data_IF_224427225452
#
_entry.id   IF_224427225452
#
_cell.length_a   1.000
_cell.length_b   1.000
_cell.length_c   1.000
_cell.angle_alpha   90.00
_cell.angle_beta   90.00
_cell.angle_gamma   90.00
#
_symmetry.space_group_name_H-M   'P 1'
#
loop_
_entity.id
_entity.type
_entity.pdbx_description
1 polymer ?
#
# COMPACT_ATOMS: atom_id res chain seq x y z
N UNK A 1 7.14 1.40 -20.78
CA UNK A 1 6.57 2.87 -20.28
C UNK A 1 6.57 3.76 -21.18
N UNK A 2 5.75 4.41 -21.12
CA UNK A 2 5.16 5.16 -22.09
C UNK A 2 5.74 6.76 -21.59
N UNK A 3 6.56 7.27 -22.48
CA UNK A 3 7.44 8.82 -21.94
C UNK A 3 6.71 10.09 -22.93
N UNK A 4 6.24 10.62 -22.54
CA UNK A 4 5.70 11.83 -22.97
C UNK A 4 6.37 13.01 -22.68
N UNK A 5 6.74 13.63 -24.06
CA UNK A 5 7.56 15.06 -24.15
C UNK A 5 6.60 16.40 -24.22
N UNK A 6 6.23 17.18 -23.45
CA UNK A 6 5.91 18.77 -24.16
C UNK A 6 7.13 19.71 -24.61
N UNK A 7 6.74 20.48 -25.90
CA UNK A 7 7.62 21.11 -26.26
C UNK A 7 6.96 22.74 -25.96
N UNK A 8 5.47 22.87 -25.67
CA UNK A 8 4.96 23.63 -25.00
C UNK A 8 5.71 25.19 -23.96
N UNK A 9 4.83 25.44 -23.87
CA UNK A 9 5.44 26.49 -22.45
C UNK A 9 4.86 25.93 -21.28
N UNK A 10 4.12 25.85 -21.02
CA UNK A 10 3.15 24.60 -20.59
C UNK A 10 2.02 23.79 -21.13
N UNK A 11 2.05 22.71 -20.49
CA UNK A 11 0.77 21.46 -21.10
C UNK A 11 0.19 21.16 -19.98
N UNK A 12 -1.55 20.96 -19.71
CA UNK A 12 -2.27 20.67 -19.33
C UNK A 12 -2.25 18.99 -19.38
N UNK A 13 -1.83 17.87 -19.00
CA UNK A 13 -1.22 16.10 -19.23
C UNK A 13 -2.98 15.81 -18.90
N UNK A 14 -3.91 15.42 -19.74
CA UNK A 14 -5.39 14.82 -18.73
C UNK A 14 -5.36 13.50 -19.37
N UNK A 15 -4.82 12.84 -20.05
CA UNK A 15 -4.50 11.25 -20.27
C UNK A 15 -3.18 10.81 -20.05
N UNK A 16 -3.34 9.85 -18.42
CA UNK A 16 -2.57 9.35 -18.26
C UNK A 16 -2.10 7.58 -18.50
N UNK A 17 -2.91 7.20 -19.73
CA UNK A 17 -3.01 5.48 -19.56
C UNK A 17 -0.91 4.78 -19.98
N UNK A 18 -1.00 4.69 -18.97
CA UNK A 18 0.02 3.57 -19.44
C UNK A 18 -0.19 2.07 -20.15
N UNK A 19 -0.95 1.95 -20.79
CA UNK A 19 -1.42 1.06 -21.84
C UNK A 19 -2.67 0.72 -22.85
N UNK A 20 -2.56 0.29 -23.85
CA UNK A 20 -4.02 0.34 -24.67
C UNK A 20 -3.95 -1.06 -25.29
N UNK A 21 -4.71 -1.98 -25.45
CA UNK A 21 -4.46 -2.98 -26.26
C UNK A 21 -6.56 -3.22 -26.85
N UNK A 22 -6.97 -4.24 -27.23
CA UNK A 22 -7.80 -4.64 -28.32
C UNK A 22 -8.02 -6.03 -27.91
N UNK A 23 -8.95 -6.51 -27.85
CA UNK A 23 -9.60 -7.59 -28.27
C UNK A 23 -11.01 -7.96 -28.88
N UNK A 24 -10.96 -8.76 -29.69
CA UNK A 24 -12.09 -8.56 -30.65
C UNK A 24 -12.98 -10.18 -30.45
N UNK A 25 -13.48 -10.74 -29.45
CA UNK A 25 -14.05 -11.97 -29.17
C UNK A 25 -15.56 -11.32 -28.43
N UNK A 26 -16.24 -12.17 -29.02
CA UNK A 26 -17.80 -12.09 -28.80
C UNK A 26 -18.54 -12.04 -27.44
N UNK A 27 -17.78 -13.10 -26.34
CA UNK A 27 -18.26 -13.42 -25.36
C UNK A 27 -17.12 -13.36 -24.23
N UNK A 28 -16.27 -12.01 -23.73
CA UNK A 28 -15.41 -11.80 -23.06
C UNK A 28 -15.79 -11.31 -21.62
N UNK A 29 -15.50 -12.07 -20.70
CA UNK A 29 -16.03 -11.36 -18.96
C UNK A 29 -14.78 -11.62 -18.36
N UNK A 30 -15.12 -10.18 -17.72
CA UNK A 30 -13.73 -9.60 -16.62
C UNK A 30 -14.01 -10.01 -15.31
N UNK A 31 -12.92 -10.48 -14.44
CA UNK A 31 -13.14 -10.79 -13.12
C UNK A 31 -11.61 -9.70 -12.57
N UNK A 32 -12.79 -8.99 -11.64
CA UNK A 32 -11.40 -7.78 -10.77
C UNK A 32 -11.97 -8.76 -9.55
N UNK A 33 -10.83 -8.12 -8.23
CA UNK A 33 -10.81 -7.68 -7.17
C UNK A 33 -11.47 -6.50 -6.49
N UNK A 34 -12.20 -6.74 -5.70
CA UNK A 34 -13.04 -5.47 -4.64
C UNK A 34 -12.93 -5.92 -3.06
N UNK A 35 -13.54 -5.10 -2.84
CA UNK A 35 -13.82 -4.76 -1.11
C UNK A 35 -13.97 -3.96 -0.20
N UNK A 36 -13.77 -4.11 1.14
CA UNK A 36 -13.69 -3.27 1.70
C UNK A 36 -12.54 -3.52 3.24
N UNK A 37 -12.16 -2.48 4.41
CA UNK A 37 -11.29 -2.76 5.64
C UNK A 37 -12.02 -4.01 5.83
N UNK A 38 -11.36 -4.91 6.50
CA UNK A 38 -11.53 -6.41 6.64
C UNK A 38 -12.68 -7.16 5.94
N UNK A 39 -12.82 -6.71 4.63
CA UNK A 39 -13.10 -7.86 3.76
C UNK A 39 -12.51 -7.59 2.43
N UNK A 40 -11.52 -7.82 2.16
CA UNK A 40 -10.99 -7.19 1.45
C UNK A 40 -10.71 -8.79 0.40
N UNK A 41 -10.53 -8.66 -0.93
CA UNK A 41 -10.22 -9.33 -1.91
C UNK A 41 -11.49 -10.33 -2.56
N UNK A 42 -12.46 -10.04 -2.32
CA UNK A 42 -13.87 -10.51 -3.24
C UNK A 42 -13.27 -10.86 -4.48
N UNK A 43 -13.56 -11.48 -5.67
CA UNK A 43 -13.18 -11.85 -7.05
C UNK A 43 -14.58 -11.66 -7.37
N UNK A 44 -15.27 -10.40 -8.08
CA UNK A 44 -16.65 -10.41 -9.42
C UNK A 44 -16.47 -10.79 -10.73
N UNK A 45 -17.05 -11.45 -10.96
CA UNK A 45 -17.08 -11.76 -12.82
C UNK A 45 -18.30 -11.74 -13.54
N UNK A 46 -18.43 -10.49 -14.24
CA UNK A 46 -19.13 -10.25 -15.02
C UNK A 46 -18.50 -10.32 -16.72
N UNK A 47 -19.87 -10.44 -17.24
CA UNK A 47 -19.68 -10.34 -19.25
C UNK A 47 -19.43 -9.00 -19.26
N UNK A 48 -18.64 -8.71 -20.35
CA UNK A 48 -18.74 -7.35 -21.30
C UNK A 48 -19.90 -6.90 -22.14
N UNK A 49 -20.77 -6.01 -21.99
CA UNK A 49 -21.65 -5.84 -22.74
C UNK A 49 -20.81 -4.52 -23.60
N UNK A 50 -21.93 -4.13 -24.38
CA UNK A 50 -21.88 -2.93 -25.30
C UNK A 50 -21.90 -1.40 -24.56
N UNK A 51 -21.07 -0.78 -25.27
CA UNK A 51 -20.89 0.45 -23.45
C UNK A 51 -19.44 0.81 -23.05
N UNK A 52 -19.68 0.89 -21.75
CA UNK A 52 -18.06 1.45 -20.42
C UNK A 52 -18.24 0.54 -19.75
N UNK A 53 -17.54 -0.03 -19.28
CA UNK A 53 -16.82 -0.57 -18.22
C UNK A 53 -15.76 0.26 -17.42
N UNK A 54 -16.01 0.96 -16.21
CA UNK A 54 -14.78 1.37 -15.64
C UNK A 54 -14.48 0.46 -13.73
N UNK A 55 -13.24 0.21 -13.73
CA UNK A 55 -12.43 -0.53 -12.42
C UNK A 55 -11.89 0.79 -12.15
N UNK A 56 -11.50 1.40 -10.91
CA UNK A 56 -11.29 2.84 -10.20
C UNK A 56 -10.78 2.19 -8.99
N UNK A 57 -9.73 3.23 -8.27
CA UNK A 57 -9.84 3.44 -7.00
C UNK A 57 -9.27 5.09 -7.40
N UNK A 58 -9.84 5.52 -6.31
CA UNK A 58 -9.51 6.79 -5.78
C UNK A 58 -9.26 7.49 -3.91
N UNK A 59 -8.66 6.16 -3.92
CA UNK A 59 -8.17 5.95 -1.95
C UNK A 59 -6.81 6.44 -2.10
N UNK A 60 -6.24 6.50 -2.92
CA UNK A 60 -4.87 6.91 -2.77
C UNK A 60 -4.47 6.10 -1.76
N UNK A 61 -3.01 5.99 -0.86
CA UNK A 61 -2.41 5.50 -0.13
C UNK A 61 -2.91 4.13 0.44
N UNK A 62 -4.51 3.95 0.28
CA UNK A 62 -5.26 2.71 0.77
C UNK A 62 -5.68 2.04 -1.08
N UNK A 63 -5.45 2.10 -1.97
CA UNK A 63 -5.86 1.71 -3.37
C UNK A 63 -6.22 0.41 -3.13
N UNK A 64 -6.02 -0.90 -2.44
CA UNK A 64 -6.08 -2.03 -2.17
C UNK A 64 -7.68 -2.37 -1.88
N UNK A 65 -7.92 -1.60 -1.05
CA UNK A 65 -9.69 -1.51 -0.50
C UNK A 65 -10.40 -0.48 -1.91
N UNK A 66 -11.79 -1.30 -1.56
CA UNK A 66 -12.70 -1.12 -3.01
C UNK A 66 -11.84 -1.89 -4.35
N UNK A 67 -11.69 -1.42 -5.64
CA UNK A 67 -11.12 -2.14 -6.37
C UNK A 67 -9.99 -2.41 -6.57
N UNK A 68 -9.25 -3.07 -7.14
CA UNK A 68 -7.38 -3.17 -7.25
C UNK A 68 -7.37 -3.42 -8.66
N UNK A 69 -6.08 -2.94 -8.63
CA UNK A 69 -5.30 -2.45 -9.86
C UNK A 69 -4.89 -3.62 -10.75
N UNK A 70 -5.80 -4.96 -10.88
CA UNK A 70 -5.28 -6.12 -11.92
C UNK A 70 -6.91 -6.28 -12.29
N UNK A 71 -6.80 -6.86 -13.39
CA UNK A 71 -8.12 -7.72 -14.16
C UNK A 71 -7.65 -8.98 -14.92
N UNK A 72 -8.33 -9.63 -14.83
CA UNK A 72 -8.30 -10.58 -16.18
C UNK A 72 -9.66 -11.10 -17.04
N UNK A 73 -9.18 -10.87 -17.86
CA UNK A 73 -10.17 -11.03 -19.06
C UNK A 73 -10.11 -12.23 -20.09
N UNK A 74 -11.40 -13.52 -19.72
CA UNK A 74 -11.78 -14.41 -20.44
C UNK A 74 -12.44 -14.34 -21.45
N UNK A 75 -11.93 -15.24 -22.20
CA UNK A 75 -11.91 -14.63 -23.82
C UNK A 75 -12.75 -15.90 -24.49
N UNK A 76 -13.43 -16.97 -23.93
CA UNK A 76 -13.82 -18.05 -24.48
C UNK A 76 -14.91 -18.58 -23.24
N UNK A 77 -15.64 -17.39 -23.05
CA UNK A 77 -17.11 -17.13 -21.99
C UNK A 77 -16.63 -16.81 -20.55
N UNK A 78 -17.96 -16.92 -19.60
CA UNK A 78 -17.69 -17.50 -18.28
C UNK A 78 -16.34 -18.31 -17.62
N UNK A 79 -15.54 -17.22 -17.25
CA UNK A 79 -14.32 -17.93 -16.50
C UNK A 79 -14.04 -19.04 -15.59
N UNK A 80 -13.19 -20.06 -15.86
CA UNK A 80 -12.65 -21.34 -15.39
C UNK A 80 -11.33 -20.78 -14.95
N UNK A 81 -11.26 -21.56 -13.63
CA UNK A 81 -10.22 -22.23 -13.39
C UNK A 81 -8.54 -22.49 -14.17
N UNK A 82 -9.32 -23.30 -15.00
CA UNK A 82 -8.14 -24.40 -15.27
C UNK A 82 -7.71 -24.79 -16.71
N UNK A 83 -9.53 -23.67 -17.47
CA UNK A 83 -9.08 -24.29 -19.11
C UNK A 83 -9.63 -22.53 -19.17
N UNK A 84 -9.60 -22.77 -20.95
CA UNK A 84 -10.04 -20.77 -21.57
C UNK A 84 -8.43 -20.37 -21.66
N UNK A 85 -9.49 -19.61 -22.56
CA UNK A 85 -7.96 -17.99 -22.96
C UNK A 85 -8.36 -16.77 -21.85
N UNK A 86 -7.30 -16.78 -21.57
CA UNK A 86 -7.48 -15.43 -20.30
C UNK A 86 -5.94 -14.53 -20.87
N UNK A 87 -6.44 -13.44 -20.74
CA UNK A 87 -5.37 -11.73 -20.53
C UNK A 87 -5.55 -11.45 -19.47
N UNK A 88 -4.59 -11.50 -18.72
CA UNK A 88 -4.43 -10.66 -17.49
C UNK A 88 -3.70 -9.10 -17.79
N UNK A 89 -4.38 -8.39 -17.10
CA UNK A 89 -3.49 -7.14 -16.76
C UNK A 89 -3.64 -6.40 -15.62
N UNK A 90 -2.14 -6.00 -15.17
CA UNK A 90 -1.83 -5.65 -13.66
C UNK A 90 -1.04 -4.19 -14.12
N UNK A 91 -1.78 -3.27 -13.18
CA UNK A 91 -0.95 -1.62 -13.23
C UNK A 91 -0.24 -1.89 -12.25
N UNK A 92 1.43 -1.57 -12.64
CA UNK A 92 1.95 -1.36 -11.63
C UNK A 92 2.05 0.09 -10.89
N UNK A 93 1.44 0.44 -10.10
CA UNK A 93 0.96 1.75 -9.40
C UNK A 93 0.52 1.81 -8.21
N UNK A 94 0.56 2.60 -7.23
CA UNK A 94 -0.06 2.00 -5.82
C UNK A 94 -0.85 3.76 -5.39
N UNK A 95 -1.08 4.44 -6.48
CA UNK A 95 -2.20 5.65 -5.91
C UNK A 95 -3.18 5.01 -6.56
N UNK A 96 -3.76 6.39 -7.20
CA UNK A 96 -5.41 6.20 -7.72
C UNK A 96 -5.32 5.26 -9.12
N UNK A 97 -6.19 4.72 -9.72
CA UNK A 97 -5.85 4.23 -11.17
C UNK A 97 -7.08 4.34 -11.93
N UNK A 98 -7.36 3.49 -12.81
CA UNK A 98 -8.41 3.10 -13.36
C UNK A 98 -7.92 2.25 -14.86
N UNK A 99 -8.47 1.59 -14.74
CA UNK A 99 -9.17 0.06 -16.16
C UNK A 99 -10.07 1.25 -16.44
N UNK A 100 -9.97 1.32 -17.88
CA UNK A 100 -11.65 1.19 -18.68
C UNK A 100 -11.77 0.71 -20.21
N UNK A 101 -12.53 -0.14 -20.13
CA UNK A 101 -12.97 -1.32 -21.27
C UNK A 101 -14.08 -0.34 -22.05
N UNK A 102 -13.66 -0.23 -23.09
CA UNK A 102 -15.14 0.29 -24.24
C UNK A 102 -15.59 -0.78 -24.72
N UNK A 103 -16.43 -1.35 -25.02
CA UNK A 103 -17.03 -2.50 -25.92
C UNK A 103 -17.75 -1.86 -26.95
N UNK A 104 -17.41 -2.00 -28.37
CA UNK A 104 -18.59 -1.35 -29.29
C UNK A 104 -19.35 -2.28 -29.53
N UNK A 105 -20.40 -2.18 -30.62
CA UNK A 105 -21.36 -3.09 -31.61
C UNK A 105 -20.66 -4.53 -32.38
N UNK A 106 -19.85 -4.09 -32.22
CA UNK A 106 -18.97 -5.43 -32.88
C UNK A 106 -18.15 -6.31 -32.17
N UNK A 107 -18.20 -6.18 -30.87
CA UNK A 107 -17.83 -6.78 -29.70
C UNK A 107 -16.29 -6.68 -30.14
N UNK A 108 -16.12 -5.65 -30.29
CA UNK A 108 -14.36 -4.98 -29.97
C UNK A 108 -14.28 -4.00 -28.56
N UNK A 109 -13.15 -4.61 -28.04
CA UNK A 109 -12.68 -4.48 -26.61
C UNK A 109 -12.07 -3.51 -26.47
N UNK A 110 -11.67 -2.19 -26.47
CA UNK A 110 -10.61 -1.12 -26.25
C UNK A 110 -10.48 -1.05 -24.50
N UNK A 111 -9.62 -1.44 -24.12
CA UNK A 111 -8.80 -1.72 -22.75
C UNK A 111 -8.03 -0.56 -22.90
N UNK A 112 -8.20 0.31 -21.95
CA UNK A 112 -7.06 1.46 -21.32
C UNK A 112 -6.88 1.25 -19.73
N UNK A 113 -5.46 1.18 -19.18
CA UNK A 113 -5.14 1.11 -18.00
C UNK A 113 -3.86 2.38 -17.80
N UNK A 114 -4.49 2.98 -16.41
CA UNK A 114 -3.29 3.91 -16.28
C UNK A 114 -3.79 4.57 -14.77
N UNK A 115 -3.07 5.98 -14.43
CA UNK A 115 -3.32 6.54 -13.25
C UNK A 115 -4.92 7.23 -13.61
N UNK A 116 -5.39 7.31 -12.36
CA UNK A 116 -6.90 8.09 -12.73
C UNK A 116 -6.26 9.44 -12.54
N UNK A 117 -7.23 10.10 -14.05
CA UNK A 117 -7.13 11.51 -14.13
C UNK A 117 -8.29 12.00 -13.32
N UNK A 118 -9.19 11.49 -12.79
CA UNK A 118 -10.32 12.12 -11.71
C UNK A 118 -9.26 13.10 -10.55
N UNK A 119 -9.71 14.35 -10.50
CA UNK A 119 -9.17 15.36 -9.65
C UNK A 119 -7.41 15.44 -9.78
N UNK A 120 -7.06 14.74 -10.99
CA UNK A 120 -5.57 14.05 -10.81
C UNK A 120 -4.80 15.07 -12.49
N UNK A 121 -5.09 16.76 -12.40
CA UNK A 121 -4.78 16.90 -13.86
C UNK A 121 -3.39 17.42 -13.47
N UNK A 122 -1.82 16.88 -14.37
CA UNK A 122 -1.10 17.01 -14.61
C UNK A 122 -0.08 18.28 -15.35
N UNK A 123 -0.32 19.17 -14.84
CA UNK A 123 0.93 20.16 -15.63
C UNK A 123 2.08 20.05 -15.82
N UNK A 124 2.72 20.05 -16.94
CA UNK A 124 4.20 19.67 -17.20
C UNK A 124 4.89 20.81 -17.78
N UNK A 125 6.02 21.72 -17.27
CA UNK A 125 6.66 22.67 -17.65
C UNK A 125 7.42 21.92 -18.73
N UNK A 126 7.95 22.81 -19.94
CA UNK A 126 8.81 22.62 -21.28
C UNK A 126 9.87 21.66 -20.31
N UNK A 127 9.97 20.39 -21.70
CA UNK A 127 11.14 19.78 -21.54
C UNK A 127 11.07 19.24 -20.49
N UNK A 128 9.66 18.91 -19.15
CA UNK A 128 9.54 17.78 -18.28
C UNK A 128 9.27 16.55 -18.90
N UNK A 129 9.29 15.53 -18.50
CA UNK A 129 9.27 14.16 -18.96
C UNK A 129 7.90 13.47 -17.63
N UNK A 130 7.18 13.42 -18.29
CA UNK A 130 6.32 12.99 -17.33
C UNK A 130 6.11 10.98 -17.76
N UNK A 131 6.27 9.79 -16.59
CA UNK A 131 6.96 8.79 -16.84
C UNK A 131 5.26 7.95 -16.15
N UNK A 132 4.91 7.16 -17.18
CA UNK A 132 3.57 6.54 -16.70
C UNK A 132 3.90 5.38 -15.75
N UNK A 133 2.79 4.36 -14.73
CA UNK A 133 2.78 3.30 -14.71
C UNK A 133 3.48 2.25 -15.54
N UNK A 134 4.21 1.37 -15.58
CA UNK A 134 3.99 0.00 -15.94
C UNK A 134 2.82 -0.70 -16.23
N UNK A 135 2.32 -1.01 -17.11
CA UNK A 135 1.02 -2.02 -17.11
C UNK A 135 2.00 -3.09 -17.47
N UNK A 136 1.52 -4.45 -16.53
CA UNK A 136 2.03 -5.89 -17.02
C UNK A 136 0.88 -6.74 -17.60
N UNK A 137 1.06 -7.36 -18.58
CA UNK A 137 0.19 -7.87 -19.26
C UNK A 137 0.76 -9.55 -19.43
N UNK A 138 -0.17 -10.32 -18.82
CA UNK A 138 -0.30 -11.88 -19.61
C UNK A 138 -0.85 -12.73 -20.38
N UNK A 139 -0.72 -13.96 -20.82
CA UNK A 139 -1.67 -14.45 -21.97
C UNK A 139 -1.60 -15.87 -21.23
N UNK A 140 -2.80 -16.52 -20.91
CA UNK A 140 -3.26 -18.29 -20.69
C UNK A 140 -3.72 -18.50 -21.18
N UNK A 141 -3.58 -20.03 -21.58
CA UNK A 141 -4.74 -21.05 -22.38
C UNK A 141 -5.01 -22.09 -21.00
N UNK A 142 -4.59 -21.72 -19.70
CA UNK A 142 -5.16 -22.23 -19.12
C UNK A 142 -5.83 -22.18 -17.54
N UNK A 143 -6.82 -21.19 -18.04
CA UNK A 143 -7.78 -20.75 -17.63
C UNK A 143 -7.41 -18.93 -16.88
N UNK A 144 -8.02 -18.75 -15.54
CA UNK A 144 -7.93 -18.02 -14.59
C UNK A 144 -6.34 -18.08 -13.47
N UNK A 145 -5.95 -18.92 -13.43
CA UNK A 145 -5.16 -20.38 -12.75
C UNK A 145 -3.46 -20.14 -12.96
N UNK A 146 -3.85 -19.92 -14.14
CA UNK A 146 -2.55 -20.10 -15.45
C UNK A 146 -1.83 -18.96 -15.82
N UNK A 147 -2.89 -18.16 -15.81
CA UNK A 147 -2.92 -16.52 -15.63
C UNK A 147 -2.05 -15.96 -14.36
N UNK A 148 -2.63 -16.22 -13.01
CA UNK A 148 -2.33 -15.72 -11.70
C UNK A 148 -0.67 -16.40 -11.69
N UNK A 149 -0.64 -17.64 -12.13
CA UNK A 149 0.91 -18.44 -12.11
C UNK A 149 1.60 -17.57 -12.93
N UNK A 150 1.51 -17.02 -13.66
CA UNK A 150 2.20 -16.06 -14.41
C UNK A 150 2.73 -15.08 -13.89
N UNK A 151 1.74 -14.16 -13.72
CA UNK A 151 2.29 -13.14 -12.31
C UNK A 151 3.32 -13.35 -11.28
N UNK A 152 2.42 -14.32 -10.41
CA UNK A 152 3.20 -14.80 -9.39
C UNK A 152 4.77 -15.01 -10.13
N UNK A 153 4.99 -15.91 -10.64
CA UNK A 153 6.36 -16.29 -11.50
C UNK A 153 6.95 -15.12 -11.45
N UNK A 154 6.65 -13.67 -12.47
CA UNK A 154 6.47 -12.87 -12.72
C UNK A 154 7.36 -11.62 -11.57
N UNK A 155 6.04 -12.00 -10.48
CA UNK A 155 6.51 -10.75 -9.62
C UNK A 155 7.83 -11.14 -8.60
N UNK A 156 8.36 -12.59 -8.33
CA UNK A 156 8.81 -13.52 -7.78
C UNK A 156 10.10 -13.05 -8.35
N UNK A 157 10.05 -12.80 -9.72
CA UNK A 157 11.61 -13.16 -10.34
C UNK A 157 11.51 -11.28 -10.35
N UNK A 158 11.12 -10.53 -10.91
CA UNK A 158 10.82 -9.13 -11.62
C UNK A 158 10.60 -7.84 -10.42
N UNK A 159 9.61 -8.32 -9.90
CA UNK A 159 8.95 -7.09 -9.02
C UNK A 159 9.03 -7.51 -7.21
N UNK A 160 8.87 -8.42 -6.65
CA UNK A 160 8.89 -8.42 -5.00
C UNK A 160 10.63 -8.19 -4.85
N UNK A 161 11.12 -7.50 -3.77
CA UNK A 161 12.33 -7.15 -3.37
C UNK A 161 13.28 -8.34 -2.76
N UNK A 162 12.79 -9.39 -2.21
CA UNK A 162 13.16 -10.92 -1.83
C UNK A 162 12.01 -11.84 -2.15
N UNK A 163 11.57 -11.93 -3.60
CA UNK A 163 10.91 -13.01 -4.56
C UNK A 163 11.11 -13.94 -3.97
N UNK A 164 12.58 -14.97 -3.36
CA UNK A 164 12.55 -16.29 -2.89
C UNK A 164 12.84 -16.22 -1.83
N UNK A 165 13.25 -15.38 -0.93
CA UNK A 165 13.26 -15.57 0.28
C UNK A 165 12.06 -16.27 0.71
N UNK A 166 13.17 -16.87 2.09
CA UNK A 166 11.67 -17.57 3.26
C UNK A 166 10.91 -16.58 3.95
N UNK A 167 10.06 -16.81 4.43
CA UNK A 167 9.29 -16.01 5.20
C UNK A 167 9.15 -16.50 6.87
N UNK A 168 9.55 -15.91 7.87
CA UNK A 168 9.38 -16.28 9.40
C UNK A 168 8.07 -16.62 9.69
N UNK A 169 7.58 -17.46 10.78
CA UNK A 169 7.03 -17.80 11.50
C UNK A 169 6.73 -16.95 12.63
N UNK A 170 5.40 -15.78 11.77
CA UNK A 170 5.25 -14.64 12.80
C UNK A 170 3.83 -14.79 13.40
N UNK A 171 4.27 -14.09 14.67
CA UNK A 171 2.98 -13.74 15.92
C UNK A 171 3.51 -12.05 16.02
N UNK A 172 2.06 -11.34 15.60
CA UNK A 172 1.94 -9.98 15.49
C UNK A 172 0.89 -9.77 17.23
N UNK A 173 1.48 -8.69 17.66
CA UNK A 173 1.01 -8.84 19.12
C UNK A 173 -0.80 -8.24 19.29
N UNK A 174 -0.92 -7.48 18.07
CA UNK A 174 -2.47 -6.68 18.02
C UNK A 174 -3.69 -7.11 18.27
N UNK A 175 -3.51 -8.28 18.13
CA UNK A 175 -5.05 -8.94 18.14
C UNK A 175 -4.98 -9.83 19.91
N UNK A 176 -4.18 -9.57 20.17
CA UNK A 176 -3.53 -10.28 21.79
C UNK A 176 -3.92 -9.36 22.78
N UNK A 177 -3.31 -7.64 22.89
CA UNK A 177 -2.96 -6.71 23.48
C UNK A 177 -3.78 -5.26 23.06
N UNK A 178 -3.88 -5.55 21.55
CA UNK A 178 -4.30 -3.71 21.27
C UNK A 178 -2.98 -2.89 21.45
N UNK A 179 -3.69 -1.99 21.71
CA UNK A 179 -3.02 -0.57 22.61
C UNK A 179 -1.96 -0.86 23.45
N UNK A 180 -2.07 -2.20 24.39
CA UNK A 180 -2.38 -2.55 26.42
C UNK A 180 -0.79 -2.80 26.03
N UNK A 181 0.30 -2.39 24.89
CA UNK A 181 1.96 -2.99 24.87
C UNK A 181 2.42 -2.67 26.07
N UNK A 182 3.13 -3.64 26.87
CA UNK A 182 4.11 -3.55 27.95
C UNK A 182 5.47 -4.78 28.11
N UNK A 183 6.27 -4.29 28.75
CA UNK A 183 7.25 -5.30 28.55
C UNK A 183 7.12 -6.51 29.30
N UNK A 184 5.86 -6.89 30.27
CA UNK A 184 5.98 -8.26 30.88
C UNK A 184 4.98 -9.22 29.77
N UNK A 185 3.74 -8.54 29.03
CA UNK A 185 3.38 -8.88 27.88
C UNK A 185 3.89 -9.38 26.94
N UNK A 186 4.66 -8.46 26.47
CA UNK A 186 5.64 -8.99 25.26
C UNK A 186 6.50 -9.98 25.83
N UNK A 187 7.00 -10.20 26.42
CA UNK A 187 8.05 -11.33 27.06
C UNK A 187 7.24 -12.60 27.02
N UNK A 188 6.18 -12.05 27.63
CA UNK A 188 5.19 -13.76 27.72
C UNK A 188 4.72 -14.23 25.79
N UNK A 189 4.64 -13.28 25.08
CA UNK A 189 4.26 -13.55 23.75
C UNK A 189 5.02 -13.74 23.39
N UNK A 190 6.71 -13.37 23.63
CA UNK A 190 7.99 -13.63 22.86
C UNK A 190 8.06 -15.11 23.21
N UNK A 191 7.86 -15.62 24.51
CA UNK A 191 8.40 -16.67 25.25
C UNK A 191 7.42 -18.13 24.63
N UNK A 192 6.10 -17.60 24.43
CA UNK A 192 4.67 -18.08 24.14
C UNK A 192 4.90 -18.77 22.37
N UNK A 193 5.14 -17.69 21.28
CA UNK A 193 5.64 -18.21 20.20
C UNK A 193 7.22 -18.65 20.18
N UNK A 194 7.91 -18.54 20.44
CA UNK A 194 9.41 -19.29 20.65
C UNK A 194 8.56 -20.65 20.88
N UNK A 195 7.88 -21.10 21.95
CA UNK A 195 7.28 -22.14 22.27
C UNK A 195 7.01 -23.24 21.31
N UNK A 196 6.23 -22.61 20.74
CA UNK A 196 5.25 -23.08 19.69
C UNK A 196 6.11 -23.60 18.58
N UNK A 197 7.06 -22.91 18.55
CA UNK A 197 8.15 -23.12 16.99
C UNK A 197 7.84 -21.75 16.33
N UNK A 198 7.37 -20.74 16.46
CA UNK A 198 7.48 -19.60 15.90
C UNK A 198 8.99 -18.49 15.84
N UNK A 199 9.20 -17.97 14.60
CA UNK A 199 10.28 -17.33 14.37
C UNK A 199 10.66 -16.01 14.15
N UNK A 200 9.67 -15.12 14.60
CA UNK A 200 9.39 -13.91 14.33
C UNK A 200 8.37 -13.28 15.59
N UNK A 201 8.83 -12.29 16.24
CA UNK A 201 7.52 -11.46 16.75
C UNK A 201 7.42 -9.95 16.50
N UNK A 202 6.44 -9.61 16.23
CA UNK A 202 6.20 -8.02 15.57
C UNK A 202 5.39 -7.63 16.70
N UNK A 203 5.78 -6.52 17.75
CA UNK A 203 5.32 -5.53 18.34
C UNK A 203 4.72 -4.90 17.23
N UNK A 204 3.31 -4.00 17.64
CA UNK A 204 2.33 -3.98 16.87
C UNK A 204 2.25 -2.14 17.45
N UNK A 205 1.25 -1.52 17.52
CA UNK A 205 0.74 0.00 17.75
C UNK A 205 1.05 -0.02 19.22
N UNK A 206 1.33 1.03 19.53
CA UNK A 206 0.74 1.71 21.09
C UNK A 206 1.98 1.86 21.56
N UNK A 207 3.48 1.53 21.16
CA UNK A 207 4.50 1.22 22.28
C UNK A 207 5.34 2.91 22.18
N UNK A 208 4.59 3.96 21.49
CA UNK A 208 5.30 5.24 21.68
C UNK A 208 4.76 6.22 22.16
N UNK A 209 5.12 7.58 21.94
CA UNK A 209 4.81 8.32 22.95
C UNK A 209 4.68 9.10 23.90
N UNK A 210 5.35 10.20 24.52
CA UNK A 210 5.68 10.68 25.69
C UNK A 210 4.55 12.00 26.46
N UNK A 211 4.46 13.09 25.41
CA UNK A 211 3.54 13.92 26.25
C UNK A 211 2.43 13.56 25.69
N UNK A 212 2.01 12.81 25.02
CA UNK A 212 0.75 12.67 24.64
C UNK A 212 0.96 10.47 24.66
N UNK A 213 0.34 9.89 25.19
CA UNK A 213 0.54 8.21 25.51
C UNK A 213 -0.12 7.74 24.37
N UNK A 214 -0.01 6.96 23.39
CA UNK A 214 -0.40 6.01 22.67
C UNK A 214 -1.34 5.33 23.04
N UNK A 215 -2.27 5.04 23.66
CA UNK A 215 -3.20 4.56 24.45
C UNK A 215 -4.79 4.26 23.58
N UNK A 216 -4.45 4.84 22.62
CA UNK A 216 -5.55 5.14 21.20
C UNK A 216 -5.71 5.43 19.96
N UNK A 217 -6.51 5.45 18.90
CA UNK A 217 -6.13 6.03 17.76
C UNK A 217 -5.98 7.38 17.90
N UNK A 218 -6.21 8.21 18.78
CA UNK A 218 -6.35 9.74 18.87
C UNK A 218 -5.31 10.87 19.17
N UNK A 219 -4.48 10.00 19.54
CA UNK A 219 -3.00 10.65 19.69
C UNK A 219 -1.89 10.32 19.09
N UNK A 220 -0.50 10.91 19.39
CA UNK A 220 0.81 9.96 19.24
C UNK A 220 1.27 9.63 18.02
N UNK A 221 0.67 9.80 16.87
CA UNK A 221 1.20 9.45 15.32
C UNK A 221 1.73 10.26 15.30
N UNK A 222 2.75 9.70 14.99
CA UNK A 222 3.79 10.72 14.50
C UNK A 222 4.77 11.42 15.65
N UNK A 223 4.82 11.05 16.81
CA UNK A 223 5.82 10.96 18.29
C UNK A 223 6.64 9.75 18.66
N UNK A 224 7.42 9.17 16.95
CA UNK A 224 8.25 8.06 17.71
C UNK A 224 9.18 7.97 18.59
N UNK A 225 8.47 8.60 19.90
CA UNK A 225 9.61 8.16 21.26
C UNK A 225 8.80 7.28 21.86
N UNK A 226 9.77 6.25 22.39
CA UNK A 226 9.78 4.94 23.09
C UNK A 226 8.73 5.62 24.61
N UNK A 227 7.42 4.92 24.88
CA UNK A 227 6.61 5.34 25.76
C UNK A 227 7.30 4.06 27.05
N UNK A 228 8.55 4.88 28.11
CA UNK A 228 9.49 3.97 28.80
C UNK A 228 8.53 4.03 30.29
N UNK A 229 7.14 3.89 30.18
CA UNK A 229 6.21 3.78 31.60
C UNK A 229 5.45 2.50 30.99
N UNK A 230 5.51 1.70 29.49
CA UNK A 230 5.49 0.83 28.93
C UNK A 230 6.53 -0.35 28.75
N UNK A 231 7.42 0.67 28.19
CA UNK A 231 8.48 -0.38 28.04
C UNK A 231 9.76 0.15 28.83
N UNK A 232 9.87 0.29 30.11
CA UNK A 232 11.13 0.90 31.10
C UNK A 232 12.14 0.42 30.60
N UNK A 233 12.85 -1.17 29.99
CA UNK A 233 14.22 -0.93 29.53
C UNK A 233 14.02 -0.35 27.72
N UNK A 234 12.82 -0.24 27.15
CA UNK A 234 12.93 0.34 25.90
C UNK A 234 12.86 -0.49 24.75
N UNK A 235 12.99 -0.43 23.16
CA UNK A 235 13.42 -1.18 22.39
C UNK A 235 14.50 -2.53 22.69
N UNK A 236 15.39 -1.65 23.01
CA UNK A 236 16.35 -2.70 23.48
C UNK A 236 16.41 -3.88 24.53
N UNK A 237 15.36 -3.66 25.36
CA UNK A 237 14.85 -4.72 26.38
C UNK A 237 14.23 -6.02 25.39
N UNK A 238 13.22 -5.41 24.50
CA UNK A 238 12.72 -6.47 23.92
C UNK A 238 13.24 -7.27 22.68
N UNK A 239 14.31 -6.42 21.99
CA UNK A 239 15.31 -7.26 20.85
C UNK A 239 16.20 -7.90 22.20
N UNK A 240 16.52 -7.78 23.18
CA UNK A 240 17.21 -8.45 23.93
C UNK A 240 16.62 -9.95 24.38
N UNK A 241 15.30 -9.53 24.72
CA UNK A 241 14.25 -10.71 25.26
C UNK A 241 14.01 -11.58 24.12
N UNK A 242 13.64 -10.96 22.78
CA UNK A 242 13.27 -12.09 21.04
C UNK A 242 15.10 -13.05 21.29
N UNK A 243 15.93 -12.37 21.13
CA UNK A 243 17.68 -13.24 21.38
C UNK A 243 17.50 -14.14 22.66
N UNK A 244 17.07 -13.97 23.73
CA UNK A 244 16.96 -14.77 24.75
C UNK A 244 15.66 -16.25 24.33
N UNK A 245 15.20 -16.06 23.81
CA UNK A 245 14.17 -16.93 22.93
C UNK A 245 14.73 -17.54 21.85
N UNK A 246 15.50 -17.29 21.20
CA UNK A 246 16.18 -17.45 19.62
C UNK A 246 15.34 -16.83 18.35
N UNK A 247 14.38 -15.76 18.76
CA UNK A 247 13.71 -15.31 17.90
C UNK A 247 13.95 -13.65 17.14
N UNK A 248 13.40 -13.40 16.07
CA UNK A 248 13.63 -12.44 15.42
C UNK A 248 12.36 -11.38 15.75
N UNK A 249 13.13 -10.25 16.07
CA UNK A 249 12.10 -8.66 16.26
C UNK A 249 11.78 -8.06 15.29
N UNK A 250 10.65 -7.52 15.41
CA UNK A 250 9.99 -6.94 13.91
C UNK A 250 8.77 -5.89 14.72
N UNK A 251 8.60 -4.41 14.48
CA UNK A 251 7.93 -3.31 14.80
C UNK A 251 7.17 -2.88 14.14
N UNK A 252 6.03 -1.96 14.43
CA UNK A 252 5.12 -1.43 13.54
C UNK A 252 4.96 0.16 13.61
N UNK A 253 5.59 0.44 12.15
CA UNK A 253 5.12 2.25 12.25
C UNK A 253 4.04 2.67 11.03
N UNK A 254 3.85 3.63 11.50
CA UNK A 254 3.33 4.15 10.67
C UNK A 254 3.41 5.82 10.13
N UNK A 255 4.56 5.86 9.25
CA UNK A 255 5.14 7.13 9.19
C UNK A 255 4.74 8.30 8.13
N UNK A 256 3.32 7.77 7.41
CA UNK A 256 2.77 8.99 6.36
C UNK A 256 1.86 9.69 7.32
N UNK A 257 1.77 9.07 8.53
CA UNK A 257 0.45 9.69 9.31
C UNK A 257 0.92 10.76 10.92
N UNK A 258 0.11 11.79 11.06
CA UNK A 258 -0.07 12.19 12.39
C UNK A 258 -1.46 12.03 12.93
N UNK A 259 -1.51 12.01 14.39
CA UNK A 259 -2.57 12.75 14.76
C UNK A 259 -2.61 14.66 15.09
N UNK A 260 -3.88 15.21 15.45
CA UNK A 260 -4.24 16.35 15.44
C UNK A 260 -3.33 16.60 17.19
N UNK A 261 -3.82 15.29 17.97
CA UNK A 261 -2.80 15.46 18.81
C UNK A 261 -1.59 15.01 19.18
N UNK A 262 -0.54 15.22 18.79
CA UNK A 262 0.64 15.14 18.81
C UNK A 262 1.79 16.60 18.96
N UNK A 263 3.39 15.85 19.55
CA UNK A 263 4.13 17.02 19.25
C UNK A 263 4.60 17.22 18.19
N UNK A 264 4.25 16.51 17.01
CA UNK A 264 5.14 16.31 15.39
C UNK A 264 3.77 17.81 15.22
N UNK A 265 2.54 17.65 15.03
CA UNK A 265 1.59 18.47 14.99
C UNK A 265 1.26 19.92 15.13
N UNK A 266 1.97 20.02 16.80
CA UNK A 266 1.91 21.14 17.19
C UNK A 266 3.40 21.63 16.55
N UNK A 267 4.18 21.35 16.16
CA UNK A 267 5.48 21.84 15.94
C UNK A 267 5.41 22.20 14.26
N UNK A 268 4.75 21.42 13.85
CA UNK A 268 4.43 21.20 11.76
C UNK A 268 3.04 21.51 11.76
N UNK A 269 2.27 21.99 11.99
CA UNK A 269 0.85 21.97 11.70
C UNK A 269 0.70 22.18 9.95
N UNK A 270 1.80 22.81 9.20
CA UNK A 270 1.92 23.15 7.65
C UNK A 270 2.37 21.61 7.03
N UNK A 271 2.99 20.67 7.71
CA UNK A 271 3.28 19.50 6.95
C UNK A 271 1.82 18.51 6.93
N UNK A 272 1.12 18.60 6.88
CA UNK A 272 -0.15 17.45 6.77
C UNK A 272 -1.07 18.08 5.80
N UNK A 273 -1.10 17.30 4.76
CA UNK A 273 -2.35 17.59 3.82
C UNK A 273 -3.60 18.86 4.18
N UNK A 274 -3.88 19.71 3.52
CA UNK A 274 -5.29 20.19 3.94
C UNK A 274 -5.36 21.51 2.68
N UNK A 275 -6.58 21.29 2.70
CA UNK A 275 -7.12 22.75 1.78
C UNK A 275 -7.30 23.73 2.48
N UNK A 276 -6.01 24.74 1.93
CA UNK A 276 -6.67 26.09 2.83
C UNK A 276 -7.76 27.05 2.87
N UNK A 277 -8.09 27.04 4.44
CA UNK A 277 -9.11 27.76 4.59
C UNK A 277 -10.65 26.81 4.41
N UNK A 278 -10.49 25.20 4.69
CA UNK A 278 -11.23 24.74 5.40
C UNK A 278 -10.77 24.03 6.45
N UNK A 279 -11.45 23.12 7.09
CA UNK A 279 -11.25 22.08 7.77
C UNK A 279 -10.81 21.20 7.74
N UNK A 280 -9.94 20.50 8.13
CA UNK A 280 -9.49 19.03 8.09
C UNK A 280 -10.00 18.08 7.48
N UNK A 281 -9.31 17.24 6.84
CA UNK A 281 -10.25 16.21 6.72
C UNK A 281 -9.64 14.68 7.56
N UNK A 282 -10.35 14.49 8.77
CA UNK A 282 -9.67 13.53 9.29
C UNK A 282 -9.87 11.98 9.30
N UNK A 283 -8.96 11.64 9.28
CA UNK A 283 -9.07 10.04 8.99
C UNK A 283 -9.73 8.99 10.37
N UNK A 284 -9.15 8.15 10.45
CA UNK A 284 -8.73 6.81 11.59
C UNK A 284 -9.03 7.50 13.52
N UNK A 285 -10.36 7.58 13.74
CA UNK A 285 -10.38 7.85 15.33
C UNK A 285 -10.88 9.27 15.15
N UNK A 286 -10.93 9.83 14.06
CA UNK A 286 -11.45 11.39 13.97
C UNK A 286 -10.31 12.54 14.65
N UNK A 287 -9.42 12.02 14.15
CA UNK A 287 -7.57 12.64 14.75
C UNK A 287 -6.80 12.41 13.77
N UNK A 288 -6.72 11.83 13.31
CA UNK A 288 -5.59 10.95 11.99
C UNK A 288 -5.26 11.79 11.24
N UNK A 289 -4.47 12.57 10.53
CA UNK A 289 -3.94 13.33 9.39
C UNK A 289 -2.71 12.82 8.67
N UNK A 290 -3.19 12.72 7.20
CA UNK A 290 -1.92 12.72 5.93
C UNK A 290 -0.97 13.75 6.17
N UNK A 291 0.11 13.11 6.34
CA UNK A 291 1.98 13.76 6.53
C UNK A 291 1.71 14.39 4.65
N UNK A 292 1.98 15.48 4.23
CA UNK A 292 2.60 15.68 3.00
C UNK A 292 3.61 15.50 2.27
N UNK A 293 3.56 14.06 1.80
CA UNK A 293 4.93 13.62 1.03
C UNK A 293 5.22 13.97 -0.13
N UNK A 294 4.09 15.50 -0.61
CA UNK A 294 4.86 15.99 -1.82
C UNK A 294 6.30 16.73 -1.37
N UNK A 295 6.21 17.08 -0.05
CA UNK A 295 6.93 18.06 0.39
C UNK A 295 8.60 16.96 0.97
N UNK A 296 9.50 17.49 0.51
CA UNK A 296 11.18 17.08 0.96
C UNK A 296 11.18 16.78 2.35
N UNK A 297 10.90 17.88 2.76
CA UNK A 297 11.15 18.01 4.40
C UNK A 297 10.30 16.77 5.26
N UNK A 298 8.96 16.24 4.55
CA UNK A 298 8.20 15.39 5.07
C UNK A 298 9.08 13.96 4.94
N UNK A 299 9.06 14.06 3.59
CA UNK A 299 9.72 12.65 3.46
C UNK A 299 11.16 12.42 3.95
N UNK A 300 11.97 13.83 4.10
CA UNK A 300 13.28 13.37 5.36
C UNK A 300 13.20 12.76 6.42
N UNK A 301 11.68 13.59 6.70
CA UNK A 301 11.21 13.32 8.53
C UNK A 301 10.67 11.63 8.59
N UNK A 302 10.11 11.24 7.46
CA UNK A 302 9.70 10.02 7.60
C UNK A 302 11.16 8.80 7.28
N UNK A 303 11.83 9.55 6.53
CA UNK A 303 13.13 8.34 6.23
C UNK A 303 13.68 8.42 7.32
N UNK A 304 14.29 9.97 7.87
CA UNK A 304 15.39 9.92 9.57
C UNK A 304 14.87 9.34 10.21
N UNK A 305 13.33 8.92 10.50
CA UNK A 305 13.06 8.07 11.69
C UNK A 305 13.17 6.97 11.60
N UNK A 306 12.77 6.09 10.31
CA UNK A 306 13.29 4.49 10.12
C UNK A 306 14.97 4.63 10.24
N UNK A 307 15.51 5.46 9.70
CA UNK A 307 16.91 5.45 10.07
C UNK A 307 17.37 5.33 11.03
N UNK A 308 16.98 6.40 12.10
CA UNK A 308 16.94 6.24 13.58
C UNK A 308 17.39 5.39 14.38
N UNK A 309 15.73 4.75 13.95
CA UNK A 309 15.26 3.19 14.59
C UNK A 309 16.21 2.11 14.17
N UNK A 310 16.04 2.03 12.81
CA UNK A 310 16.92 0.72 12.51
C UNK A 310 19.12 1.03 12.86
N UNK A 311 18.77 2.27 12.74
CA UNK A 311 20.78 2.49 13.13
C UNK A 311 20.94 2.28 14.86
N UNK A 312 20.17 2.47 15.87
CA UNK A 312 19.56 2.67 17.10
C UNK A 312 19.62 0.88 17.26
N UNK A 313 18.72 0.27 16.78
CA UNK A 313 18.62 -0.98 16.98
C UNK A 313 18.40 -1.95 15.75
N UNK A 314 19.94 -2.26 15.32
CA UNK A 314 19.80 -2.76 14.57
C UNK A 314 19.42 -4.77 14.40
N UNK A 315 19.07 -5.13 15.83
CA UNK A 315 18.67 -6.30 15.84
C UNK A 315 17.12 -6.16 15.34
N UNK A 316 16.60 -5.47 14.70
CA UNK A 316 15.33 -4.80 14.52
C UNK A 316 15.17 -5.82 13.00
N UNK A 317 14.82 -7.15 12.61
CA UNK A 317 14.72 -7.85 11.05
C UNK A 317 13.21 -7.39 10.25
N UNK A 318 12.60 -6.87 11.27
CA UNK A 318 10.90 -6.80 10.22
C UNK A 318 10.39 -5.29 10.49
N UNK A 319 9.84 -4.58 10.02
CA UNK A 319 8.90 -3.36 9.56
C UNK A 319 7.97 -3.98 9.36
N UNK A 320 6.73 -3.54 10.10
CA UNK A 320 5.61 -3.61 9.15
C UNK A 320 4.42 -1.93 9.52
N UNK A 321 4.78 -1.86 8.02
CA UNK A 321 4.82 -0.46 7.46
C UNK A 321 2.97 0.05 6.97
N UNK A 322 2.69 0.53 7.85
CA UNK A 322 0.92 0.64 7.96
C UNK A 322 0.82 2.11 7.06
N UNK A 323 -0.52 2.35 6.81
CA UNK A 323 -1.35 3.26 6.22
C UNK A 323 -2.94 3.73 6.38
N UNK A 324 -3.38 3.99 7.55
CA UNK A 324 -4.79 3.79 8.00
C UNK A 324 -5.77 4.77 7.82
N UNK A 325 -4.92 5.83 6.53
CA UNK A 325 -5.79 7.36 6.30
C UNK A 325 -6.01 7.10 5.00
N UNK A 326 -7.21 7.39 4.32
CA UNK A 326 -7.38 7.53 2.69
C UNK A 326 -6.74 8.86 2.30
N UNK A 327 -5.97 9.04 1.42
CA UNK A 327 -5.85 10.39 0.29
C UNK A 327 -7.13 10.95 -0.60
N UNK A 328 -7.81 11.73 0.23
CA UNK A 328 -9.55 11.81 -0.75
C UNK A 328 -9.41 13.26 -0.39
N UNK A 329 -9.71 14.06 -0.92
CA UNK A 329 -10.18 15.72 -1.31
C UNK A 329 -8.76 16.69 -0.60
N UNK A 330 -7.93 16.05 -0.82
CA UNK A 330 -7.05 17.00 -0.13
C UNK A 330 -6.10 17.93 -0.81
N UNK A 331 -5.51 19.07 -0.18
CA UNK A 331 -4.20 19.87 -1.16
C UNK A 331 -3.16 19.99 0.05
N UNK A 332 -2.31 20.49 -0.84
CA UNK A 332 -1.16 20.58 -0.06
C UNK A 332 -0.81 22.23 0.06
N UNK A 333 -0.12 22.38 1.29
CA UNK A 333 0.58 23.69 1.83
C UNK A 333 2.09 23.48 0.85
N UNK A 334 2.43 22.79 0.32
CA UNK A 334 3.81 22.53 -0.18
C UNK A 334 4.29 22.69 -1.16
N UNK A 335 2.95 22.68 -2.17
CA UNK A 335 2.35 22.75 -3.91
C UNK A 335 2.00 24.10 -4.11
N UNK A 336 2.30 24.75 -5.54
CA UNK A 336 2.00 25.76 -5.76
C UNK A 336 0.02 25.47 -5.76
N UNK A 337 0.02 26.75 -6.35
CA UNK A 337 -1.86 26.78 -6.60
C UNK A 337 -2.10 26.11 -7.78
N UNK A 338 -1.20 26.39 -8.95
CA UNK A 338 -1.34 25.71 -10.32
C UNK A 338 -1.11 24.42 -9.98
N UNK A 339 -0.48 23.45 -9.31
CA UNK A 339 0.05 22.24 -8.97
C UNK A 339 -0.62 21.82 -8.16
N UNK A 340 -1.97 22.28 -7.62
CA UNK A 340 -2.45 21.20 -6.32
C UNK A 340 -2.72 19.91 -6.94
N UNK A 341 -3.49 19.88 -8.28
CA UNK A 341 -4.13 18.51 -8.85
C UNK A 341 -2.90 17.50 -9.17
N UNK A 342 -1.80 17.87 -8.62
CA UNK A 342 -0.28 17.01 -8.72
C UNK A 342 -0.57 15.59 -7.32
N UNK A 343 -1.33 16.09 -6.80
CA UNK A 343 -1.24 15.88 -5.18
C UNK A 343 -1.43 14.11 -5.36
N UNK A 344 -1.90 13.50 -5.74
CA UNK A 344 -2.86 12.32 -6.02
C UNK A 344 -1.50 11.42 -6.75
N UNK A 345 -0.13 12.25 -7.74
CA UNK A 345 0.63 11.92 -8.13
C UNK A 345 1.84 11.57 -7.22
N UNK A 346 2.27 12.77 -7.26
CA UNK A 346 3.47 13.56 -6.31
C UNK A 346 3.33 13.03 -4.79
N UNK A 347 1.96 13.11 -4.17
CA UNK A 347 1.95 12.05 -2.89
C UNK A 347 2.86 10.89 -3.25
N UNK A 348 2.66 9.94 -4.08
CA UNK A 348 2.91 8.54 -4.10
C UNK A 348 4.41 8.68 -4.40
N UNK A 349 4.87 9.19 -5.71
CA UNK A 349 6.15 9.77 -6.15
C UNK A 349 7.54 9.81 -4.90
N UNK A 350 7.31 10.54 -3.87
CA UNK A 350 7.32 11.14 -2.47
C UNK A 350 7.47 10.18 -1.91
N UNK A 351 6.21 9.04 -1.14
CA UNK A 351 6.51 8.05 -0.66
C UNK A 351 7.03 6.96 -1.59
N UNK A 352 7.22 6.79 -2.67
CA UNK A 352 8.51 5.54 -3.31
C UNK A 352 9.50 6.34 -3.02
N UNK A 353 10.00 7.31 -2.89
CA UNK A 353 11.46 8.09 -2.44
C UNK A 353 11.97 7.63 -1.42
N UNK A 354 10.82 7.78 -0.23
CA UNK A 354 11.29 6.98 1.22
C UNK A 354 11.58 5.83 1.31
N UNK A 355 10.68 5.26 0.33
CA UNK A 355 11.08 3.60 0.34
C UNK A 355 12.24 2.74 -0.23
N UNK A 356 12.44 3.96 -1.34
CA UNK A 356 14.05 3.44 -2.13
C UNK A 356 15.19 3.72 -1.42
N UNK A 357 15.18 5.01 -0.16
CA UNK A 357 16.05 5.22 0.07
C UNK A 357 16.34 4.11 1.61
N UNK A 358 15.38 4.17 2.02
CA UNK A 358 15.55 3.26 3.03
C UNK A 358 15.69 1.46 2.74
N UNK A 359 15.33 0.79 0.83
CA UNK A 359 15.76 -0.17 0.90
C UNK A 359 17.27 0.04 -0.12
N UNK A 360 17.41 1.00 0.28
CA UNK A 360 19.29 1.48 -0.22
C UNK A 360 20.32 0.89 0.69
N UNK A 361 19.82 1.53 2.14
CA UNK A 361 20.39 1.57 3.32
C UNK A 361 20.33 0.46 4.00
N UNK A 362 18.83 -0.38 4.42
CA UNK A 362 18.77 -1.29 4.63
C UNK A 362 18.00 -2.23 3.79
N UNK A 363 18.31 -3.21 3.44
CA UNK A 363 18.33 -4.04 1.80
C UNK A 363 17.88 -5.50 3.04
N UNK A 364 18.33 -5.84 4.06
CA UNK A 364 18.20 -7.13 4.28
C UNK A 364 16.89 -7.32 5.33
N UNK A 365 16.14 -5.90 6.12
CA UNK A 365 15.34 -5.74 6.80
C UNK A 365 13.80 -6.35 5.98
N UNK A 366 13.04 -6.98 6.29
CA UNK A 366 12.13 -7.55 5.79
C UNK A 366 11.20 -6.43 6.20
N UNK A 367 10.14 -5.96 5.16
CA UNK A 367 8.96 -4.35 5.01
C UNK A 367 7.98 -5.10 4.65
N UNK A 368 6.59 -5.30 5.89
CA UNK A 368 5.37 -6.00 5.25
C UNK A 368 4.38 -4.37 4.92
N UNK A 369 3.97 -4.90 3.92
CA UNK A 369 3.08 -3.29 3.60
C UNK A 369 1.67 -3.51 4.05
N UNK A 370 1.09 -2.70 4.84
CA UNK A 370 -0.35 -2.99 5.72
C UNK A 370 -0.85 -1.16 5.20
N UNK A 371 -2.28 -1.39 4.74
CA UNK A 371 -2.94 0.01 4.40
C UNK A 371 -4.51 -0.82 5.38
N UNK A 372 -4.14 -0.68 6.91
CA UNK A 372 -5.90 -1.21 7.09
C UNK A 372 -5.86 -2.54 6.76
N UNK A 373 -5.35 -3.12 7.05
CA UNK A 373 -5.36 -4.26 6.03
C UNK A 373 -4.58 -4.61 5.05
N UNK A 374 -5.38 -5.31 4.32
CA UNK A 374 -5.15 -5.02 2.43
C UNK A 374 -5.13 -4.11 1.55
N UNK A 375 -5.39 -3.21 2.33
CA UNK A 375 -5.29 -1.58 1.48
C UNK A 375 -3.93 -1.46 0.83
N UNK A 376 -3.44 -1.68 1.09
CA UNK A 376 -1.80 -2.10 0.49
C UNK A 376 -1.63 -2.95 -0.49
N UNK A 377 -2.21 -3.26 -1.14
CA UNK A 377 -2.05 -4.71 -2.10
C UNK A 377 -1.89 -4.56 -3.65
N UNK A 378 -0.67 -4.57 -4.19
CA UNK A 378 -0.92 -4.30 -5.68
C UNK A 378 1.10 -4.34 -5.98
N UNK A 379 0.82 -4.11 -7.56
CA UNK A 379 2.40 -4.64 -8.08
C UNK A 379 3.47 -3.15 -7.88
N UNK A 380 2.59 -1.99 -7.86
CA UNK A 380 3.55 -0.76 -7.01
C UNK A 380 4.29 -0.55 -6.25
N UNK A 381 3.94 -0.74 -5.45
CA UNK A 381 4.95 -1.18 -4.11
C UNK A 381 5.47 -2.77 -3.87
N UNK A 382 5.31 -3.22 -4.51
CA UNK A 382 6.72 -5.28 -4.34
C UNK A 382 7.66 -4.78 -4.23
N UNK A 383 8.23 -3.64 -5.47
CA UNK A 383 10.18 -3.83 -5.74
C UNK A 383 10.21 -3.14 -4.15
N UNK A 384 9.55 -2.60 -3.03
CA UNK A 384 9.92 -2.10 -1.65
C UNK A 384 9.60 -2.78 -0.31
N UNK A 385 8.89 -3.59 -0.98
CA UNK A 385 8.15 -4.56 0.20
C UNK A 385 8.32 -5.92 -0.24
N UNK A 386 8.71 -7.24 1.01
CA UNK A 386 8.47 -8.45 1.15
C UNK A 386 7.25 -9.28 0.95
N UNK A 387 6.55 -8.40 1.65
CA UNK A 387 4.78 -8.67 1.68
C UNK A 387 4.13 -8.15 2.13
N UNK A 388 2.83 -8.39 2.53
CA UNK A 388 1.81 -7.80 2.70
C UNK A 388 1.08 -8.50 3.57
N UNK A 389 0.12 -7.87 4.16
CA UNK A 389 -0.93 -7.81 5.55
C UNK A 389 -1.93 -8.13 4.64
N UNK A 390 -2.68 -9.06 4.16
CA UNK A 390 -4.23 -9.52 3.43
C UNK A 390 -5.29 -8.46 4.20
N UNK A 391 -5.69 -8.83 5.69
CA UNK A 391 -6.38 -8.49 6.04
C UNK A 391 -6.51 -8.52 7.63
N UNK A 392 -7.43 -6.93 8.14
CA UNK A 392 -7.48 -6.88 9.83
C UNK A 392 -8.40 -7.93 10.04
N UNK A 393 -9.23 -8.88 9.88
CA UNK A 393 -9.82 -9.81 9.90
C UNK A 393 -9.19 -11.37 9.79
N UNK A 394 -9.63 -11.36 11.25
CA UNK A 394 -9.02 -12.61 11.38
C UNK A 394 -9.41 -13.59 11.77
N UNK A 395 -11.02 -14.20 11.08
CA UNK A 395 -12.17 -14.47 11.06
C UNK A 395 -11.60 -15.97 10.07
N UNK A 396 -11.43 -16.93 10.46
CA UNK A 396 -10.91 -18.24 9.71
C UNK A 396 -11.58 -18.68 9.01
N UNK A 397 -12.94 -18.49 8.55
CA UNK A 397 -13.40 -18.71 7.63
C UNK A 397 -13.54 -17.70 6.19
N UNK A 398 -13.45 -16.22 6.60
CA UNK A 398 -13.19 -15.27 6.27
C UNK A 398 -12.05 -15.48 5.21
N UNK A 399 -11.22 -15.75 6.18
CA UNK A 399 -9.66 -15.91 5.52
C UNK A 399 -9.42 -16.77 4.38
N UNK A 400 -10.08 -17.86 4.26
CA UNK A 400 -9.79 -18.62 3.01
C UNK A 400 -10.66 -18.16 2.14
N UNK A 401 -11.88 -17.27 1.49
CA UNK A 401 -12.24 -16.46 0.68
C UNK A 401 -10.77 -15.24 0.16
N UNK A 402 -10.37 -14.60 1.29
CA UNK A 402 -9.62 -13.35 0.95
C UNK A 402 -8.10 -14.34 0.67
N UNK A 403 -8.10 -15.42 1.10
CA UNK A 403 -6.21 -15.83 0.38
C UNK A 403 -6.51 -16.56 -0.68
N UNK A 404 -7.66 -16.72 -0.72
CA UNK A 404 -8.48 -17.21 -2.17
C UNK A 404 -8.24 -16.30 -3.61
N UNK A 405 -8.88 -15.33 -2.84
CA UNK A 405 -8.94 -14.01 -3.72
C UNK A 405 -7.55 -13.31 -4.24
N UNK A 406 -6.83 -13.33 -2.96
CA UNK A 406 -5.18 -12.93 -2.94
C UNK A 406 -4.40 -13.43 -4.17
N UNK A 407 -4.74 -14.84 -4.37
CA UNK A 407 -4.21 -16.06 -4.71
C UNK A 407 -4.47 -15.73 -6.49
N UNK A 408 -5.51 -14.67 -6.91
CA UNK A 408 -5.31 -14.21 -8.30
C UNK A 408 -4.46 -12.93 -8.85
#
# INVERSE_FOLDING_TARGET
STRVRSSAASDVYKRQDSGHFLLSQNDVWVSHMHGSWASETFVTTERLESGMKVIKNMDGARNGQNDHAEIMLSLDGKPNENTGRVVGAALCWSGNYKFRIDTDNNSVHHIFAGINDEASEYKLEPKEVFVTPKLAITYSQEGLSGASRNFHRWARNNRLHDGWGTRDILLNSWEGVYFGVNETGMDQMMSDIAGMGGELFVMDDGWFGDKYPRNNDVSSLGDWVVDTRKLPKGIKGLTDTAKKYGIKFGIWIEPESTNSQSELFEKHPDWVLQVKGRTFNYGRGGTQLLLDMCNPKVQDFAFNFVDTLLTNYPEIAYLKWDANTELKNYGSTYLPKDKQSHIYIDYHRGLIKVLERIRAKYPKVVIQACGGGGGRVNYGVMPYNDEFWVSDNTDALQRIYMQWGTSY
#
